data_IF_256212890435
#
_entry.id   IF_256212890435
#
_cell.length_a   1.000
_cell.length_b   1.000
_cell.length_c   1.000
_cell.angle_alpha   90.00
_cell.angle_beta   90.00
_cell.angle_gamma   90.00
#
_symmetry.space_group_name_H-M   'P 1'
#
loop_
_entity.id
_entity.type
_entity.pdbx_description
1 polymer ?
#
# COMPACT_ATOMS: atom_id res chain seq x y z
N UNK A 1 -12.55 -27.85 -24.75
CA UNK A 1 -12.15 -28.45 -23.39
C UNK A 1 -11.62 -27.69 -22.21
N UNK A 2 -11.90 -26.99 -21.82
CA UNK A 2 -10.69 -25.77 -21.47
C UNK A 2 -10.34 -25.88 -19.76
N UNK A 3 -9.09 -25.34 -20.24
CA UNK A 3 -8.32 -24.44 -19.43
C UNK A 3 -8.95 -24.06 -17.99
N UNK A 4 -9.40 -23.05 -18.27
CA UNK A 4 -10.43 -22.21 -17.12
C UNK A 4 -11.17 -23.74 -16.01
N UNK A 5 -11.71 -24.52 -16.32
CA UNK A 5 -12.45 -25.28 -15.53
C UNK A 5 -11.62 -26.40 -14.45
N UNK A 6 -10.07 -26.38 -14.68
CA UNK A 6 -9.29 -27.00 -14.07
C UNK A 6 -8.78 -25.84 -13.08
N UNK A 7 -8.36 -24.79 -12.82
CA UNK A 7 -7.88 -23.71 -12.11
C UNK A 7 -9.14 -23.34 -11.27
N UNK A 8 -10.39 -23.08 -11.31
CA UNK A 8 -11.28 -22.57 -10.77
C UNK A 8 -11.58 -24.29 -9.31
N UNK A 9 -11.40 -25.33 -10.03
CA UNK A 9 -11.94 -26.33 -9.34
C UNK A 9 -10.36 -26.43 -8.25
N UNK A 10 -9.53 -25.76 -8.57
CA UNK A 10 -8.30 -25.99 -7.17
C UNK A 10 -8.22 -24.66 -6.20
N UNK A 11 -8.68 -23.40 -6.94
CA UNK A 11 -8.89 -22.43 -5.95
C UNK A 11 -9.61 -22.09 -5.40
N UNK A 12 -11.57 -22.80 -5.42
CA UNK A 12 -12.35 -22.96 -4.24
C UNK A 12 -12.79 -23.66 -4.16
N UNK A 13 -11.72 -24.99 -3.82
CA UNK A 13 -12.32 -26.31 -3.22
C UNK A 13 -12.46 -26.43 -1.79
N UNK A 14 -12.11 -25.78 -0.79
CA UNK A 14 -12.04 -25.52 0.09
C UNK A 14 -13.75 -24.62 0.68
N UNK A 15 -14.47 -23.61 -0.02
CA UNK A 15 -15.45 -23.19 0.25
C UNK A 15 -16.96 -23.69 0.47
N UNK A 16 -17.43 -23.23 0.95
CA UNK A 16 -19.45 -23.85 0.73
C UNK A 16 -19.74 -23.72 -0.37
N UNK A 17 -20.49 -24.17 -0.96
CA UNK A 17 -21.47 -24.32 -2.14
C UNK A 17 -21.94 -22.96 -2.37
N UNK A 18 -22.41 -22.51 -1.81
CA UNK A 18 -23.28 -21.26 -1.75
C UNK A 18 -22.16 -20.08 -1.97
N UNK A 19 -20.77 -19.97 -1.43
CA UNK A 19 -19.52 -18.92 -1.65
C UNK A 19 -19.41 -19.60 -2.89
N UNK A 20 -19.05 -20.47 -3.79
CA UNK A 20 -18.92 -20.72 -5.13
C UNK A 20 -20.17 -20.34 -5.95
N UNK A 21 -21.18 -20.56 -6.00
CA UNK A 21 -22.25 -20.46 -6.83
C UNK A 21 -22.36 -18.59 -7.40
N UNK A 22 -22.21 -18.31 -5.83
CA UNK A 22 -22.97 -16.81 -5.77
C UNK A 22 -21.68 -16.18 -6.30
N UNK A 23 -20.21 -16.23 -6.32
CA UNK A 23 -18.81 -16.16 -6.97
C UNK A 23 -19.01 -16.25 -8.44
N UNK A 24 -19.59 -17.21 -9.05
CA UNK A 24 -19.78 -17.87 -10.46
C UNK A 24 -20.78 -17.17 -11.31
N UNK A 25 -21.94 -16.75 -10.17
CA UNK A 25 -22.74 -15.74 -10.69
C UNK A 25 -22.41 -14.43 -10.97
N UNK A 26 -21.66 -13.47 -10.12
CA UNK A 26 -20.84 -12.64 -9.95
C UNK A 26 -20.03 -12.11 -10.91
N UNK A 27 -19.10 -13.85 -11.54
CA UNK A 27 -18.41 -13.43 -12.33
C UNK A 27 -18.67 -13.59 -13.73
N UNK A 28 -20.06 -14.01 -13.99
CA UNK A 28 -20.82 -14.51 -14.94
C UNK A 28 -21.42 -12.67 -15.25
N UNK A 29 -21.57 -11.78 -14.48
CA UNK A 29 -22.30 -11.21 -14.60
C UNK A 29 -21.24 -9.62 -14.95
N UNK A 30 -20.14 -9.89 -14.42
CA UNK A 30 -19.45 -8.99 -14.63
C UNK A 30 -18.68 -9.23 -16.14
N UNK A 31 -18.59 -10.53 -16.69
CA UNK A 31 -17.70 -10.93 -17.80
C UNK A 31 -19.16 -10.49 -18.66
N UNK A 32 -20.41 -10.54 -18.75
CA UNK A 32 -21.35 -10.07 -19.75
C UNK A 32 -21.49 -8.34 -19.56
N UNK A 33 -20.79 -7.76 -18.76
CA UNK A 33 -20.66 -6.54 -18.53
C UNK A 33 -19.44 -5.59 -19.14
N UNK A 34 -18.45 -6.64 -19.56
CA UNK A 34 -17.26 -6.33 -20.13
C UNK A 34 -16.99 -6.49 -21.62
N UNK A 35 -18.25 -7.34 -22.37
CA UNK A 35 -18.09 -8.14 -23.29
C UNK A 35 -17.92 -6.73 -24.81
N UNK A 36 -17.94 -5.59 -24.38
CA UNK A 36 -17.45 -4.44 -25.39
C UNK A 36 -16.09 -4.23 -26.04
N UNK A 37 -15.19 -5.20 -26.57
CA UNK A 37 -14.15 -5.19 -26.94
C UNK A 37 -14.06 -6.10 -28.03
N UNK A 38 -14.41 -6.45 -29.09
CA UNK A 38 -14.31 -7.26 -30.00
C UNK A 38 -13.10 -6.31 -30.64
N UNK A 39 -12.36 -7.59 -30.79
CA UNK A 39 -11.09 -7.43 -31.76
C UNK A 39 -10.84 -8.73 -32.05
N UNK A 40 -10.75 -9.08 -33.61
CA UNK A 40 -10.68 -10.49 -34.19
C UNK A 40 -9.68 -11.18 -33.50
N UNK A 41 -9.89 -12.32 -33.70
CA UNK A 41 -8.79 -13.91 -33.28
C UNK A 41 -7.50 -13.39 -34.44
N UNK A 42 -6.85 -13.22 -33.98
CA UNK A 42 -5.14 -13.82 -34.93
C UNK A 42 -3.46 -13.73 -34.21
N UNK A 43 -3.04 -14.01 -33.61
CA UNK A 43 -1.58 -14.38 -33.37
C UNK A 43 -1.26 -13.47 -32.30
N UNK A 44 -1.39 -14.19 -30.69
CA UNK A 44 -1.23 -13.87 -29.15
C UNK A 44 0.02 -14.70 -29.12
N UNK A 45 1.43 -14.08 -29.83
CA UNK A 45 2.63 -14.45 -29.05
C UNK A 45 3.02 -13.75 -28.22
N UNK A 46 3.04 -14.40 -26.78
CA UNK A 46 3.84 -13.47 -25.94
C UNK A 46 3.82 -12.06 -25.69
N UNK A 47 2.65 -11.27 -25.09
CA UNK A 47 3.17 -10.01 -25.05
C UNK A 47 2.95 -9.59 -23.44
N UNK A 48 4.35 -9.62 -22.66
CA UNK A 48 4.76 -9.56 -21.43
C UNK A 48 3.86 -8.30 -20.82
N UNK A 49 2.82 -8.72 -20.11
CA UNK A 49 1.99 -8.01 -19.09
C UNK A 49 3.11 -6.83 -18.71
N UNK A 50 3.12 -5.39 -18.95
CA UNK A 50 3.57 -4.58 -18.27
C UNK A 50 2.10 -3.86 -17.34
N UNK A 51 3.15 -4.27 -16.04
CA UNK A 51 2.26 -4.31 -14.83
C UNK A 51 1.79 -2.94 -14.68
N UNK A 52 0.77 -2.38 -15.23
CA UNK A 52 0.31 -1.23 -14.48
C UNK A 52 0.08 -1.16 -13.47
N UNK A 53 1.32 -0.63 -12.41
CA UNK A 53 1.69 0.82 -11.69
C UNK A 53 0.76 1.25 -11.08
N UNK A 54 0.35 1.08 -9.61
CA UNK A 54 -1.18 1.99 -9.89
C UNK A 54 -0.08 3.41 -9.27
N UNK A 55 -0.80 4.79 -9.87
CA UNK A 55 -0.01 5.87 -9.47
C UNK A 55 0.93 5.83 -8.42
N UNK A 56 2.40 5.73 -8.54
CA UNK A 56 2.85 5.65 -7.42
C UNK A 56 2.93 7.00 -6.64
N UNK A 57 2.24 7.93 -5.42
CA UNK A 57 2.37 8.31 -4.57
C UNK A 57 3.84 8.92 -4.32
N UNK A 58 4.61 10.32 -4.66
CA UNK A 58 6.13 10.07 -4.68
C UNK A 58 5.91 11.73 -3.61
N UNK A 59 6.76 11.81 -2.58
CA UNK A 59 6.91 12.56 -1.71
C UNK A 59 8.24 13.29 -1.81
N UNK A 60 8.20 14.77 -1.85
CA UNK A 60 9.54 15.50 -2.25
C UNK A 60 10.28 15.77 -0.98
N UNK A 61 11.08 14.71 -0.27
CA UNK A 61 12.04 14.93 0.75
C UNK A 61 12.45 16.09 1.01
N UNK A 62 12.93 17.12 -0.01
CA UNK A 62 12.93 18.55 0.07
C UNK A 62 12.37 19.45 0.75
N UNK A 63 10.67 19.36 -0.37
CA UNK A 63 9.98 20.15 0.95
C UNK A 63 9.59 19.48 1.69
N UNK A 64 9.33 18.39 2.43
CA UNK A 64 9.09 18.08 3.63
C UNK A 64 10.22 18.75 4.60
N UNK A 65 10.96 18.79 4.45
CA UNK A 65 12.38 19.04 5.59
C UNK A 65 12.58 20.67 5.12
N UNK A 66 12.16 21.19 4.85
CA UNK A 66 12.09 22.59 4.85
C UNK A 66 10.88 22.99 4.77
N UNK A 67 9.82 22.16 5.18
CA UNK A 67 8.16 22.80 5.57
C UNK A 67 8.37 22.61 7.26
N UNK A 68 9.33 22.36 7.70
CA UNK A 68 9.47 22.57 9.38
C UNK A 68 10.97 22.69 10.06
N UNK A 69 10.72 23.94 11.08
CA UNK A 69 12.05 24.04 11.78
C UNK A 69 13.24 22.98 11.52
N UNK A 70 12.54 21.51 12.70
CA UNK A 70 13.81 20.57 12.67
C UNK A 70 13.94 20.44 11.10
N UNK A 71 13.52 20.10 10.44
CA UNK A 71 14.17 19.64 9.01
C UNK A 71 14.62 20.41 8.61
N UNK A 72 14.84 22.04 8.43
CA UNK A 72 15.92 22.86 8.43
C UNK A 72 17.00 22.66 9.17
N UNK A 73 16.92 22.42 10.41
CA UNK A 73 18.17 22.45 11.49
C UNK A 73 19.15 21.00 10.90
N UNK A 74 18.20 19.79 10.63
CA UNK A 74 18.89 18.86 10.33
C UNK A 74 19.56 18.68 8.91
N UNK A 75 19.68 19.91 7.92
CA UNK A 75 19.68 20.42 6.57
C UNK A 75 21.15 21.01 7.12
N UNK A 76 20.91 22.02 7.99
CA UNK A 76 21.84 22.95 8.43
C UNK A 76 22.83 21.88 9.18
N UNK A 77 23.07 20.97 10.19
CA UNK A 77 23.45 20.01 10.50
C UNK A 77 24.65 19.03 9.87
N UNK A 78 23.45 19.04 8.96
CA UNK A 78 24.09 17.98 7.67
C UNK A 78 25.22 18.56 6.88
N UNK A 79 25.39 19.99 6.28
CA UNK A 79 25.55 21.07 5.68
C UNK A 79 27.91 20.90 6.05
N UNK A 80 27.06 21.13 7.92
CA UNK A 80 28.65 21.34 8.62
C UNK A 80 29.61 20.13 9.40
N UNK A 81 28.90 19.06 9.05
CA UNK A 81 29.28 17.73 9.22
C UNK A 81 29.40 16.76 8.25
N UNK A 82 28.70 16.60 7.82
CA UNK A 82 28.63 15.79 6.11
C UNK A 82 28.25 14.22 6.65
N UNK A 83 27.76 14.34 7.92
CA UNK A 83 27.14 12.62 8.33
C UNK A 83 25.95 12.95 9.46
N UNK A 84 25.30 12.54 9.05
CA UNK A 84 24.52 12.10 10.54
C UNK A 84 24.45 11.37 12.02
N UNK A 85 24.54 11.35 13.18
CA UNK A 85 24.13 10.48 14.29
C UNK A 85 22.75 10.10 14.55
N UNK A 86 22.80 9.11 15.23
CA UNK A 86 21.87 8.51 15.49
C UNK A 86 20.68 9.13 16.50
N UNK A 87 20.86 9.93 16.84
CA UNK A 87 20.10 11.49 17.35
C UNK A 87 19.35 11.98 16.39
N UNK A 88 19.99 12.28 14.94
CA UNK A 88 19.72 13.07 13.94
C UNK A 88 19.02 12.41 13.02
N UNK A 89 19.42 11.07 12.50
CA UNK A 89 18.56 10.03 11.72
C UNK A 89 17.22 9.58 12.32
N UNK A 90 17.31 9.92 13.71
CA UNK A 90 15.86 9.68 14.62
C UNK A 90 14.59 10.72 13.38
N UNK A 91 15.52 11.95 14.59
CA UNK A 91 14.89 13.36 14.22
C UNK A 91 14.44 13.12 12.72
N UNK A 92 15.01 13.16 11.70
CA UNK A 92 15.20 12.54 10.40
C UNK A 92 13.26 12.00 9.84
N UNK A 93 13.82 10.81 10.56
CA UNK A 93 12.64 9.53 10.74
C UNK A 93 11.43 10.70 11.31
N UNK A 94 11.38 11.01 12.41
CA UNK A 94 10.02 11.84 12.74
C UNK A 94 9.68 12.66 11.90
N UNK A 95 10.41 13.96 11.66
CA UNK A 95 9.76 14.81 10.38
C UNK A 95 8.72 14.19 9.15
N UNK A 96 9.83 13.17 8.73
CA UNK A 96 9.49 12.50 7.42
C UNK A 96 7.61 11.87 7.65
N UNK A 97 7.94 11.10 9.11
CA UNK A 97 6.47 10.07 9.40
C UNK A 97 5.53 11.17 9.53
N UNK A 98 5.95 12.03 10.40
CA UNK A 98 4.66 13.50 11.07
C UNK A 98 4.20 13.92 9.68
N UNK A 99 5.37 14.90 8.69
CA UNK A 99 4.60 14.29 7.90
C UNK A 99 3.59 13.90 6.97
N UNK A 100 4.02 12.82 6.41
CA UNK A 100 3.06 11.80 6.03
C UNK A 100 1.76 11.13 6.89
N UNK A 101 1.72 11.74 7.97
CA UNK A 101 0.54 11.28 8.74
C UNK A 101 -0.14 12.31 9.03
N UNK A 102 0.43 13.41 8.72
CA UNK A 102 -0.26 14.96 8.46
C UNK A 102 -1.19 14.93 7.21
N UNK A 103 -0.58 14.16 6.31
CA UNK A 103 -0.97 14.64 5.13
C UNK A 103 -1.99 13.34 4.97
N UNK A 104 -1.73 12.55 5.44
CA UNK A 104 -3.23 10.82 5.27
C UNK A 104 -2.19 10.24 4.48
N UNK A 105 -1.07 10.02 4.12
CA UNK A 105 -0.65 9.12 3.35
C UNK A 105 -0.64 7.81 3.54
N UNK A 106 -0.77 7.04 3.31
CA UNK A 106 -0.69 5.60 3.69
C UNK A 106 0.51 4.96 3.15
N UNK A 107 1.35 3.92 4.27
CA UNK A 107 2.63 3.96 3.94
C UNK A 107 2.07 2.37 3.50
N UNK A 108 3.00 2.45 2.07
CA UNK A 108 3.68 1.39 1.78
C UNK A 108 4.52 0.94 1.36
N UNK A 109 5.26 -0.34 0.86
CA UNK A 109 6.46 -1.21 1.11
C UNK A 109 7.23 -0.32 -0.29
N UNK A 110 6.67 0.11 -1.22
CA UNK A 110 7.08 0.81 -2.57
C UNK A 110 7.69 2.39 -2.17
N UNK A 111 6.63 3.05 -1.19
CA UNK A 111 6.99 4.14 -0.45
C UNK A 111 8.34 4.56 0.22
N UNK A 112 8.14 3.42 1.25
CA UNK A 112 9.29 3.68 2.16
C UNK A 112 10.69 3.01 1.63
N UNK A 113 10.56 2.09 0.61
CA UNK A 113 11.53 1.85 -0.64
C UNK A 113 12.06 3.73 -1.13
N UNK A 114 11.27 4.15 -1.49
CA UNK A 114 11.60 5.40 -2.57
C UNK A 114 12.17 6.55 -1.43
N UNK A 115 11.66 7.11 -0.52
CA UNK A 115 11.47 7.74 0.66
C UNK A 115 13.21 7.02 1.47
N UNK A 116 13.63 6.12 1.54
CA UNK A 116 15.20 5.14 1.98
C UNK A 116 15.52 5.57 0.94
N UNK A 117 15.51 5.53 -0.69
CA UNK A 117 16.68 5.72 -1.70
C UNK A 117 16.75 7.51 -1.75
N UNK A 118 15.38 8.42 -1.66
CA UNK A 118 15.75 9.89 -1.89
C UNK A 118 16.86 10.36 -0.63
N UNK A 119 16.51 9.69 0.81
CA UNK A 119 17.31 10.14 1.89
C UNK A 119 18.58 9.89 1.46
N UNK A 120 19.05 8.52 0.82
CA UNK A 120 20.65 8.30 0.51
C UNK A 120 21.16 9.34 -1.04
N UNK A 121 20.04 10.08 -1.67
CA UNK A 121 20.33 10.79 -3.03
C UNK A 121 20.59 12.00 -1.69
N UNK A 122 20.12 12.58 -1.03
CA UNK A 122 20.43 13.71 -0.83
C UNK A 122 21.76 13.67 0.50
N UNK A 123 21.87 12.84 1.18
CA UNK A 123 22.55 12.60 2.24
C UNK A 123 23.69 11.32 1.42
N UNK A 124 24.52 11.58 0.73
CA UNK A 124 25.57 10.66 0.60
C UNK A 124 26.27 9.96 1.70
N UNK A 125 26.46 10.11 2.88
CA UNK A 125 26.95 9.17 3.77
C UNK A 125 25.62 8.32 4.35
N UNK A 126 24.81 8.56 4.29
CA UNK A 126 23.51 7.71 4.92
C UNK A 126 23.30 6.00 3.97
N UNK A 127 23.16 5.36 4.69
CA UNK A 127 22.76 3.78 4.28
C UNK A 127 21.28 3.51 3.99
N UNK A 128 20.89 3.18 2.78
CA UNK A 128 19.34 2.97 2.55
C UNK A 128 18.78 1.57 3.53
N UNK A 129 19.36 0.86 3.89
CA UNK A 129 19.36 -0.47 4.58
C UNK A 129 18.91 -0.05 6.16
N UNK A 130 19.35 1.11 6.80
CA UNK A 130 18.93 2.16 8.43
C UNK A 130 17.50 2.33 7.80
N UNK A 131 17.03 2.78 6.97
CA UNK A 131 15.84 3.42 6.90
C UNK A 131 15.02 2.53 6.48
N UNK A 132 15.07 1.70 5.70
CA UNK A 132 14.06 0.73 4.84
C UNK A 132 14.91 -0.32 4.21
N UNK A 133 14.73 -1.46 4.26
CA UNK A 133 15.14 -2.92 4.13
C UNK A 133 14.06 -3.94 4.16
N UNK A 134 13.63 -4.42 2.56
CA UNK A 134 13.04 -5.64 2.44
C UNK A 134 14.01 -6.99 1.80
N UNK A 135 13.66 -7.79 2.80
CA UNK A 135 14.44 -9.07 3.12
C UNK A 135 13.10 -9.80 1.94
N UNK A 136 13.72 -10.71 1.02
CA UNK A 136 13.08 -11.68 0.38
C UNK A 136 12.62 -12.60 0.89
N UNK A 137 13.75 -12.79 2.29
CA UNK A 137 13.44 -14.34 2.66
C UNK A 137 12.34 -14.09 4.23
N UNK A 138 12.36 -12.59 4.34
CA UNK A 138 11.22 -12.01 5.49
C UNK A 138 10.35 -11.26 5.13
N UNK A 139 8.73 -11.70 5.64
CA UNK A 139 7.66 -11.36 5.55
C UNK A 139 7.50 -9.89 5.86
N UNK A 140 8.12 -9.26 6.85
CA UNK A 140 8.08 -7.85 7.34
C UNK A 140 9.01 -7.20 6.67
N UNK A 141 9.34 -6.06 6.71
CA UNK A 141 9.97 -5.15 5.93
C UNK A 141 10.99 -4.56 7.95
N UNK A 142 12.38 -4.36 7.03
CA UNK A 142 13.18 -3.90 8.67
C UNK A 142 13.35 -2.01 8.18
N UNK A 143 13.73 -1.76 9.31
CA UNK A 143 14.02 -0.24 9.24
C UNK A 143 13.29 0.94 10.03
N UNK A 144 13.99 2.11 9.89
CA UNK A 144 13.27 2.67 10.94
C UNK A 144 11.97 3.30 10.35
N UNK A 145 11.95 3.71 9.05
CA UNK A 145 10.56 4.40 8.82
C UNK A 145 9.65 3.44 8.58
N UNK A 146 9.32 2.28 8.03
CA UNK A 146 8.32 1.50 8.17
C UNK A 146 7.61 0.94 9.60
N UNK A 147 8.44 0.80 10.41
CA UNK A 147 8.23 0.71 11.83
C UNK A 147 8.00 1.87 12.56
N UNK A 148 8.39 2.81 12.30
CA UNK A 148 8.04 4.50 13.13
C UNK A 148 6.40 4.54 12.23
N UNK A 149 6.58 4.78 11.12
CA UNK A 149 5.00 4.78 10.86
C UNK A 149 3.63 4.55 11.77
N UNK A 150 4.16 2.53 11.92
CA UNK A 150 2.75 1.89 12.31
C UNK A 150 2.98 2.01 13.45
N UNK A 151 3.94 2.01 14.32
CA UNK A 151 4.30 3.11 15.39
C UNK A 151 3.34 3.80 15.89
N UNK A 152 4.03 4.83 15.25
CA UNK A 152 2.96 6.42 15.72
C UNK A 152 1.52 5.99 15.38
N UNK A 153 1.24 5.66 14.36
CA UNK A 153 -0.13 5.25 14.11
C UNK A 153 -0.86 4.07 15.01
N UNK A 154 -0.47 3.67 15.42
CA UNK A 154 -1.07 3.02 16.56
C UNK A 154 -0.90 3.48 17.75
N UNK A 155 0.24 4.28 18.20
CA UNK A 155 -0.43 5.36 19.29
C UNK A 155 -1.45 5.92 18.98
N UNK A 156 -1.34 6.82 17.86
CA UNK A 156 -2.02 7.97 17.76
C UNK A 156 -3.99 7.18 17.78
N UNK A 157 -3.84 5.90 17.20
CA UNK A 157 -5.16 5.24 17.45
C UNK A 157 -5.75 4.73 18.98
N UNK A 158 -4.63 4.35 19.89
CA UNK A 158 -4.86 3.85 21.21
C UNK A 158 -4.84 5.41 22.03
N UNK A 159 -4.80 6.68 21.53
CA UNK A 159 -5.01 7.89 22.29
C UNK A 159 -6.72 8.33 21.47
N UNK A 160 -7.03 7.68 21.16
CA UNK A 160 -8.47 8.38 20.39
C UNK A 160 -8.12 9.68 19.24
N UNK A 161 -7.05 9.80 18.55
CA UNK A 161 -6.31 11.18 17.85
C UNK A 161 -7.21 10.67 16.55
N UNK A 162 -7.35 9.48 16.33
CA UNK A 162 -7.76 8.77 14.62
C UNK A 162 -8.63 7.88 14.37
N UNK A 163 -9.50 8.18 13.97
CA UNK A 163 -10.67 7.38 14.02
C UNK A 163 -10.23 5.73 13.32
N UNK A 164 -11.05 5.19 13.46
CA UNK A 164 -10.90 3.32 13.03
C UNK A 164 -10.30 2.95 11.73
N UNK A 165 -11.57 4.25 11.46
CA UNK A 165 -12.06 4.56 9.59
C UNK A 165 -11.10 4.69 8.82
N UNK A 166 -10.04 5.58 9.36
CA UNK A 166 -8.97 6.29 8.61
C UNK A 166 -7.99 5.20 7.75
N UNK A 167 -7.90 3.99 7.87
CA UNK A 167 -6.55 3.03 7.09
C UNK A 167 -7.74 1.60 7.03
N UNK A 168 -8.61 1.57 5.91
CA UNK A 168 -8.58 0.07 5.11
C UNK A 168 -7.49 -0.85 4.86
N UNK A 169 -7.06 -1.57 5.64
CA UNK A 169 -5.84 -1.90 5.68
C UNK A 169 -5.38 -2.34 4.22
N UNK A 170 -3.54 -2.65 4.27
CA UNK A 170 -3.21 -3.06 2.88
C UNK A 170 -3.12 -4.72 4.04
N UNK A 171 -3.85 -5.30 3.32
CA UNK A 171 -3.71 -6.76 2.54
C UNK A 171 -3.30 -7.67 3.93
N UNK A 172 -3.69 -8.01 4.80
CA UNK A 172 -3.50 -9.15 5.69
C UNK A 172 -5.01 -10.40 5.30
N UNK A 173 -4.36 -11.25 4.25
CA UNK A 173 -5.29 -12.01 3.86
C UNK A 173 -6.23 -13.20 4.53
N UNK A 174 -5.61 -13.17 5.78
CA UNK A 174 -6.77 -13.97 6.97
C UNK A 174 -7.81 -13.26 7.62
N UNK A 175 -7.71 -12.20 7.94
CA UNK A 175 -8.60 -11.36 8.62
C UNK A 175 -9.77 -11.13 8.23
N UNK A 176 -9.69 -10.95 6.29
CA UNK A 176 -10.85 -10.31 6.07
C UNK A 176 -12.12 -11.64 5.50
N UNK A 177 -11.76 -12.75 6.21
CA UNK A 177 -12.98 -14.05 6.14
C UNK A 177 -13.83 -13.97 7.46
N UNK A 178 -13.23 -13.33 8.69
CA UNK A 178 -13.92 -13.59 9.83
C UNK A 178 -15.08 -12.26 10.18
N UNK A 179 -14.96 -10.92 9.35
CA UNK A 179 -15.63 -9.56 10.01
C UNK A 179 -16.28 -9.41 8.53
N UNK A 180 -16.82 -10.61 7.43
CA UNK A 180 -17.07 -9.73 6.28
C UNK A 180 -19.13 -9.97 6.82
N UNK A 181 -19.08 -10.14 7.57
CA UNK A 181 -20.79 -10.78 8.06
C UNK A 181 -21.96 -10.36 7.65
N UNK A 182 -21.21 -8.80 8.10
CA UNK A 182 -22.42 -7.51 8.58
C UNK A 182 -21.79 -5.75 7.18
N UNK A 183 -22.03 -6.67 6.55
CA UNK A 183 -22.06 -5.12 5.07
C UNK A 183 -23.16 -5.22 4.52
N UNK A 184 -23.89 -4.10 4.63
CA UNK A 184 -25.06 -4.02 4.18
C UNK A 184 -24.80 -3.73 2.75
N UNK A 185 -25.59 -4.14 1.78
CA UNK A 185 -25.02 -4.45 0.36
C UNK A 185 -25.35 -2.81 -0.53
N UNK A 186 -26.27 -2.48 -0.10
CA UNK A 186 -26.56 -0.63 -0.24
C UNK A 186 -25.05 0.06 -0.10
N UNK A 187 -24.41 -0.11 0.25
CA UNK A 187 -22.86 0.86 0.62
C UNK A 187 -22.11 0.68 -0.36
N UNK A 188 -21.99 -0.53 -1.31
CA UNK A 188 -21.15 -0.59 -2.43
C UNK A 188 -22.37 -0.18 -3.95
N UNK A 189 -22.95 0.14 -3.69
CA UNK A 189 -23.58 0.33 -5.09
C UNK A 189 -24.40 1.44 -5.24
N UNK A 190 -24.17 3.07 -4.84
CA UNK A 190 -25.14 4.15 -4.75
C UNK A 190 -25.89 4.57 -5.45
N UNK A 191 -25.81 4.38 -6.56
CA UNK A 191 -26.02 4.57 -8.53
C UNK A 191 -26.69 3.51 -9.00
N UNK A 192 -27.21 2.43 -8.62
CA UNK A 192 -27.58 1.53 -9.37
C UNK A 192 -29.32 1.91 -9.04
N UNK A 193 -29.92 2.53 -10.31
CA UNK A 193 -31.55 2.51 -10.06
C UNK A 193 -32.14 0.76 -10.33
N UNK A 194 -33.38 0.82 -9.43
CA UNK A 194 -34.34 -0.35 -10.14
C UNK A 194 -33.90 -1.27 -8.42
N UNK A 195 -34.64 -1.86 -7.55
CA UNK A 195 -35.01 -2.66 -6.47
C UNK A 195 -36.16 -1.77 -6.40
N UNK A 196 -37.63 -2.08 -6.27
CA UNK A 196 -38.57 -2.38 -5.79
C UNK A 196 -38.78 -3.39 -4.93
#
# INVERSE_FOLDING_TARGET
MDIETRHMSYTCIQFPIGIKAKFTHKLQEWQKCNSIVNLPANNISSLSIQQTTPPSIKICLQEVLNSTTTGKMILDYYKINNKFNNSIRTLLVDVIISYIITKQIPMSVNLASSIGSDIVKMFQSEVKDTYFMKDGLNKNPKGKLYAKYYNSMRTLKISGLVSKNLLSKPYHTVDIILNAIDIDFNTLYPNCPDLN
#
